data_IF_735023315703
#
_entry.id   IF_735023315703
#
_cell.length_a   1.000
_cell.length_b   1.000
_cell.length_c   1.000
_cell.angle_alpha   90.00
_cell.angle_beta   90.00
_cell.angle_gamma   90.00
#
_symmetry.space_group_name_H-M   'P 1'
#
loop_
_entity.id
_entity.type
_entity.pdbx_description
1 polymer ?
#
# COMPACT_ATOMS: atom_id res chain seq x y z
N UNK A 1 -22.64 -33.53 -3.03
CA UNK A 1 -24.21 -32.90 -2.60
C UNK A 1 -23.55 -31.84 -2.06
N UNK A 2 -23.09 -30.80 -2.11
CA UNK A 2 -22.52 -29.38 -2.16
C UNK A 2 -23.59 -28.47 -1.88
N UNK A 3 -24.21 -28.19 -0.67
CA UNK A 3 -25.46 -27.07 -0.61
C UNK A 3 -24.91 -25.85 0.36
N UNK A 4 -24.04 -25.21 0.06
CA UNK A 4 -23.70 -23.94 0.37
C UNK A 4 -23.46 -23.60 -0.61
N UNK A 5 -23.72 -21.84 -0.41
CA UNK A 5 -24.17 -20.64 0.64
C UNK A 5 -24.86 -19.09 -0.43
N UNK A 6 -25.90 -19.07 -0.56
CA UNK A 6 -26.95 -17.73 -0.81
C UNK A 6 -26.51 -17.24 -0.17
N UNK A 7 -26.52 -16.96 0.87
CA UNK A 7 -26.24 -15.93 1.98
C UNK A 7 -24.70 -15.37 1.71
N UNK A 8 -23.67 -15.73 1.65
CA UNK A 8 -22.40 -15.25 1.41
C UNK A 8 -22.32 -14.57 0.44
N UNK A 9 -23.19 -15.35 -0.64
CA UNK A 9 -22.82 -13.95 -2.30
C UNK A 9 -24.08 -12.78 -1.99
N UNK A 10 -25.18 -12.75 -1.28
CA UNK A 10 -26.15 -11.82 -0.58
C UNK A 10 -25.43 -11.37 0.62
N UNK A 11 -24.40 -11.06 1.07
CA UNK A 11 -23.54 -10.77 2.29
C UNK A 11 -22.62 -9.64 1.09
N UNK A 12 -21.96 -10.49 0.01
CA UNK A 12 -20.75 -9.36 -0.43
C UNK A 12 -21.64 -8.08 -1.39
N UNK A 13 -22.37 -8.81 -1.82
CA UNK A 13 -23.52 -7.95 -2.53
C UNK A 13 -23.94 -6.55 -2.12
N UNK A 14 -24.07 -7.00 -0.48
CA UNK A 14 -24.77 -5.83 0.36
C UNK A 14 -23.79 -4.80 0.91
N UNK A 15 -22.12 -5.60 0.47
CA UNK A 15 -21.10 -4.66 1.19
C UNK A 15 -20.41 -3.73 -0.33
N UNK A 16 -21.14 -4.09 -1.20
CA UNK A 16 -20.63 -3.96 -2.30
C UNK A 16 -21.71 -2.21 -3.10
N UNK A 17 -22.59 -2.44 -2.75
CA UNK A 17 -23.74 -1.73 -2.59
C UNK A 17 -23.64 -0.66 -1.55
N UNK A 18 -23.48 -0.91 -0.04
CA UNK A 18 -23.18 -0.48 0.62
C UNK A 18 -22.07 0.97 0.31
N UNK A 19 -21.00 0.20 -0.26
CA UNK A 19 -19.71 1.44 -0.61
C UNK A 19 -20.16 2.21 -1.84
N UNK A 20 -21.81 2.03 -2.29
CA UNK A 20 -22.01 3.26 -3.54
C UNK A 20 -23.08 3.89 -2.62
N UNK A 21 -22.81 4.34 -1.59
CA UNK A 21 -24.03 5.84 -1.51
C UNK A 21 -24.23 6.43 -2.57
N UNK A 22 -25.22 7.15 -3.30
CA UNK A 22 -25.34 7.94 -4.05
C UNK A 22 -25.45 9.80 -2.86
N UNK A 23 -24.02 10.31 -3.11
CA UNK A 23 -24.03 11.56 -2.46
C UNK A 23 -25.19 12.67 -2.88
N UNK A 24 -26.34 12.15 -2.30
CA UNK A 24 -27.26 13.22 -2.63
C UNK A 24 -27.82 13.93 -1.65
N UNK A 25 -27.00 15.48 -1.16
CA UNK A 25 -27.42 16.51 -0.53
C UNK A 25 -26.54 17.39 -0.60
N UNK A 26 -26.13 18.04 -1.47
CA UNK A 26 -25.45 19.47 -1.51
C UNK A 26 -26.08 19.92 -2.78
N UNK A 27 -25.92 21.57 -2.37
CA UNK A 27 -26.52 21.94 -3.39
C UNK A 27 -25.95 22.12 -4.62
N UNK A 28 -26.94 22.56 -5.67
CA UNK A 28 -26.41 22.46 -7.05
C UNK A 28 -25.19 23.49 -7.39
N UNK A 29 -23.74 22.83 -8.21
CA UNK A 29 -23.02 24.28 -8.34
C UNK A 29 -23.45 24.74 -9.61
N UNK A 30 -23.43 26.18 -9.36
CA UNK A 30 -23.93 27.35 -10.50
C UNK A 30 -23.26 26.93 -11.84
N UNK A 31 -24.08 27.19 -13.03
CA UNK A 31 -24.43 26.41 -14.64
C UNK A 31 -22.81 26.79 -15.21
N UNK A 32 -22.59 27.55 -15.28
CA UNK A 32 -21.26 28.16 -16.02
C UNK A 32 -19.95 27.68 -15.65
N UNK A 33 -19.78 27.21 -13.95
CA UNK A 33 -18.53 26.47 -13.59
C UNK A 33 -18.24 24.76 -13.85
N UNK A 34 -19.87 24.23 -13.86
CA UNK A 34 -19.84 22.99 -13.20
C UNK A 34 -19.41 21.19 -14.42
N UNK A 35 -18.98 21.80 -15.38
CA UNK A 35 -18.82 21.10 -16.70
C UNK A 35 -17.51 20.01 -16.56
N UNK A 36 -16.36 20.56 -15.44
CA UNK A 36 -15.31 19.39 -15.32
C UNK A 36 -15.18 18.94 -13.36
N UNK A 37 -15.96 19.56 -12.87
CA UNK A 37 -15.87 19.39 -11.27
C UNK A 37 -15.81 18.12 -10.93
N UNK A 38 -15.03 17.54 -10.45
CA UNK A 38 -15.39 16.10 -9.85
C UNK A 38 -14.94 15.88 -8.51
N UNK A 39 -15.70 15.12 -7.58
CA UNK A 39 -15.66 15.02 -6.16
C UNK A 39 -15.33 13.55 -5.77
N UNK A 40 -13.67 13.26 -5.48
CA UNK A 40 -13.50 11.88 -5.12
C UNK A 40 -12.92 11.57 -3.49
N UNK A 41 -13.24 10.45 -2.61
CA UNK A 41 -12.92 10.75 -1.11
C UNK A 41 -11.61 9.46 -0.85
N UNK A 42 -10.55 10.25 -0.59
CA UNK A 42 -9.44 9.97 -0.44
C UNK A 42 -9.71 9.00 0.97
N UNK A 43 -8.75 8.22 0.97
CA UNK A 43 -8.51 7.28 2.51
C UNK A 43 -7.38 7.96 3.02
N UNK A 44 -7.45 8.19 4.35
CA UNK A 44 -6.09 8.50 4.63
C UNK A 44 -5.67 7.96 6.34
N UNK A 45 -4.65 7.68 6.47
CA UNK A 45 -3.67 6.41 7.20
C UNK A 45 -3.41 7.34 8.37
N UNK A 46 -4.49 7.93 8.81
CA UNK A 46 -4.11 9.20 10.44
C UNK A 46 -4.26 8.43 11.57
N UNK A 47 -4.40 6.93 11.61
CA UNK A 47 -4.47 6.29 12.58
C UNK A 47 -2.75 6.14 13.48
N UNK A 48 -2.19 5.92 12.71
CA UNK A 48 -0.65 5.88 12.83
C UNK A 48 -0.36 6.77 14.08
N UNK A 49 -0.88 8.21 14.07
CA UNK A 49 -0.26 8.82 15.24
C UNK A 49 -0.92 8.51 16.02
N UNK A 50 -2.48 8.77 15.95
CA UNK A 50 -3.21 7.96 17.47
C UNK A 50 -2.98 6.57 18.23
N UNK A 51 -2.05 6.19 17.33
CA UNK A 51 -1.96 4.31 17.66
C UNK A 51 -0.47 4.76 18.54
N UNK A 52 0.57 5.58 17.61
CA UNK A 52 1.66 5.83 18.69
C UNK A 52 1.61 7.04 19.81
N UNK A 53 0.58 7.93 20.04
CA UNK A 53 0.19 8.54 21.15
C UNK A 53 -0.49 7.58 22.61
N UNK A 54 -1.47 6.58 22.59
CA UNK A 54 -2.07 5.52 23.16
C UNK A 54 -0.81 4.57 23.69
N UNK A 55 -0.13 4.15 22.62
CA UNK A 55 1.18 2.97 23.30
C UNK A 55 2.38 3.90 23.92
N UNK A 56 2.30 5.18 23.50
CA UNK A 56 3.73 5.77 24.86
C UNK A 56 3.24 6.26 26.08
N UNK A 57 1.78 6.66 25.79
CA UNK A 57 0.99 7.10 26.98
C UNK A 57 0.22 5.35 28.07
N UNK A 58 0.37 4.31 27.65
CA UNK A 58 0.39 3.64 27.72
C UNK A 58 1.74 3.15 28.54
N UNK A 59 2.77 2.76 27.91
CA UNK A 59 4.40 2.82 28.35
C UNK A 59 4.65 3.70 29.64
N UNK A 60 4.41 4.59 29.50
CA UNK A 60 4.28 5.92 30.47
C UNK A 60 3.95 5.85 31.45
N UNK A 61 2.38 5.39 31.79
CA UNK A 61 1.44 5.01 32.85
C UNK A 61 1.53 3.89 33.29
N UNK A 62 2.26 2.46 32.55
CA UNK A 62 2.82 1.22 33.17
C UNK A 62 4.14 1.41 34.08
N UNK A 63 5.00 2.20 33.72
CA UNK A 63 6.40 2.43 34.03
C UNK A 63 6.08 3.49 35.53
N UNK A 64 5.02 4.20 35.69
CA UNK A 64 4.67 5.07 36.56
C UNK A 64 3.72 4.11 38.01
N UNK A 65 3.34 3.37 37.34
CA UNK A 65 2.50 2.11 38.59
C UNK A 65 3.82 0.92 38.73
N UNK A 66 4.48 0.59 38.11
CA UNK A 66 5.57 -0.20 38.31
C UNK A 66 6.86 0.50 39.60
N UNK A 67 6.60 1.98 38.95
CA UNK A 67 7.81 3.07 40.06
C UNK A 67 7.01 2.98 41.75
N UNK A 68 5.76 3.01 41.64
CA UNK A 68 5.15 2.86 42.92
C UNK A 68 4.87 1.57 43.47
N UNK A 69 4.51 0.93 43.13
CA UNK A 69 4.30 -0.82 43.65
C UNK A 69 5.95 -1.08 44.09
N UNK A 70 7.02 -0.76 43.71
CA UNK A 70 8.47 -1.03 43.84
C UNK A 70 8.71 -0.21 44.77
N UNK A 71 8.96 1.43 45.51
CA UNK A 71 8.83 2.06 46.16
C UNK A 71 7.90 1.68 47.95
N UNK A 72 6.26 1.37 47.58
CA UNK A 72 5.54 1.21 48.30
C UNK A 72 4.96 -0.63 48.01
N UNK A 73 5.29 -1.63 49.09
CA UNK A 73 5.52 -2.69 48.66
C UNK A 73 3.83 -3.02 49.34
N UNK A 74 2.85 -2.68 50.33
CA UNK A 74 1.69 -2.29 50.51
C UNK A 74 0.92 -1.94 49.59
N UNK A 75 1.19 -1.45 48.48
CA UNK A 75 0.64 -1.16 47.55
C UNK A 75 0.24 -2.01 46.26
N UNK A 76 1.01 -3.28 46.58
CA UNK A 76 0.87 -4.64 45.67
C UNK A 76 -0.20 -4.79 44.70
N UNK A 77 -1.56 -5.05 45.88
CA UNK A 77 -2.59 -5.27 45.54
C UNK A 77 -3.61 -4.39 45.03
N UNK A 78 -3.18 -2.82 45.04
CA UNK A 78 -4.25 -2.08 44.52
C UNK A 78 -3.51 -1.67 42.74
N UNK A 79 -2.12 -1.75 42.72
CA UNK A 79 -1.45 -1.43 41.96
C UNK A 79 -1.52 -2.41 40.61
N UNK A 80 -2.19 -4.19 41.14
CA UNK A 80 -2.53 -4.90 40.09
C UNK A 80 -4.20 -4.64 39.81
N UNK A 81 -4.91 -4.14 40.96
CA UNK A 81 -6.44 -3.75 40.55
C UNK A 81 -6.25 -2.59 39.32
N UNK A 82 -5.15 -1.42 39.48
CA UNK A 82 -5.04 0.04 38.72
C UNK A 82 -4.76 -0.65 37.17
N UNK A 83 -3.69 -1.43 37.39
CA UNK A 83 -3.19 -2.14 35.95
C UNK A 83 -4.01 -2.67 35.13
N UNK A 84 -5.30 -3.64 35.73
CA UNK A 84 -6.22 -4.19 35.57
C UNK A 84 -7.21 -2.97 34.67
N UNK A 85 -7.88 -2.08 35.35
CA UNK A 85 -8.83 -1.20 34.93
C UNK A 85 -8.46 0.03 33.68
N UNK A 86 -6.71 -0.61 33.90
CA UNK A 86 -5.86 0.48 32.65
C UNK A 86 -6.07 0.05 31.84
N UNK A 87 -5.59 -1.57 31.58
CA UNK A 87 -5.78 -2.42 30.26
C UNK A 87 -7.22 -2.26 29.74
N UNK A 88 -8.49 -2.54 30.54
CA UNK A 88 -9.63 -2.65 30.41
C UNK A 88 -10.13 -1.40 29.94
N UNK A 89 -9.83 -0.56 30.07
CA UNK A 89 -9.78 0.99 29.84
C UNK A 89 -8.96 1.43 28.33
N UNK A 90 -8.33 0.28 28.22
CA UNK A 90 -7.48 0.57 26.88
C UNK A 90 -7.93 0.07 25.37
N UNK A 91 -8.74 -1.69 26.21
CA UNK A 91 -9.42 -2.18 25.12
C UNK A 91 -10.59 -1.60 25.15
N UNK A 92 -11.31 -0.88 25.75
CA UNK A 92 -12.45 -0.16 25.13
C UNK A 92 -12.40 0.68 24.47
N UNK A 93 -11.47 1.53 24.90
CA UNK A 93 -10.94 2.64 24.08
C UNK A 93 -10.93 2.60 22.66
N UNK A 94 -10.10 0.77 22.67
CA UNK A 94 -9.30 0.83 21.57
C UNK A 94 -10.63 0.53 20.17
N UNK A 95 -11.35 -0.52 21.06
CA UNK A 95 -12.91 -0.82 20.28
C UNK A 95 -13.57 0.77 20.00
N UNK A 96 -13.66 1.54 20.84
CA UNK A 96 -14.49 2.46 20.77
C UNK A 96 -13.69 3.70 19.70
N UNK A 97 -12.63 3.88 19.59
CA UNK A 97 -11.57 4.60 18.68
C UNK A 97 -11.70 3.94 17.29
N UNK A 98 -11.62 2.79 17.27
CA UNK A 98 -11.67 1.92 16.11
C UNK A 98 -13.01 2.30 15.65
N UNK A 99 -14.24 2.35 16.03
CA UNK A 99 -15.34 2.08 15.86
C UNK A 99 -15.49 3.81 15.07
N UNK A 100 -15.35 4.37 16.30
CA UNK A 100 -15.44 5.99 16.41
C UNK A 100 -15.15 6.83 15.10
N UNK A 101 -14.26 6.69 15.20
CA UNK A 101 -12.76 6.97 14.54
C UNK A 101 -12.69 6.41 12.99
N UNK A 102 -13.09 5.31 12.81
CA UNK A 102 -13.08 4.03 11.49
C UNK A 102 -11.71 4.43 11.36
N UNK A 103 -10.73 3.32 10.72
CA UNK A 103 -9.93 2.65 10.34
C UNK A 103 -9.05 4.24 9.52
N UNK A 104 -10.10 4.50 8.34
CA UNK A 104 -9.68 5.58 7.31
C UNK A 104 -10.75 6.38 7.45
N UNK A 105 -9.79 7.62 7.70
CA UNK A 105 -10.73 8.99 7.46
C UNK A 105 -10.70 8.87 6.06
N UNK A 106 -11.46 9.31 5.56
CA UNK A 106 -12.29 10.01 4.27
C UNK A 106 -11.67 11.40 4.09
N UNK A 107 -10.97 11.73 3.19
CA UNK A 107 -10.54 13.04 3.10
C UNK A 107 -11.46 13.30 1.57
N UNK A 108 -12.54 14.23 1.41
CA UNK A 108 -13.36 14.86 0.25
C UNK A 108 -12.16 15.65 -0.97
N UNK A 109 -12.00 15.05 -1.54
CA UNK A 109 -10.84 15.79 -2.25
C UNK A 109 -11.85 16.26 -3.85
N UNK A 110 -11.76 17.37 -3.92
CA UNK A 110 -12.68 17.86 -5.53
C UNK A 110 -11.34 18.72 -6.67
N UNK A 111 -11.19 17.80 -7.62
CA UNK A 111 -10.68 18.39 -8.86
C UNK A 111 -11.24 19.36 -9.83
N UNK A 112 -10.90 20.40 -9.64
CA UNK A 112 -11.51 21.56 -10.05
C UNK A 112 -10.71 21.83 -11.29
N UNK A 113 -10.91 23.15 -12.62
CA UNK A 113 -10.27 23.36 -13.66
C UNK A 113 -9.14 23.43 -13.13
N UNK A 114 -8.69 24.13 -12.08
CA UNK A 114 -7.05 25.26 -11.41
C UNK A 114 -6.60 24.24 -10.88
N UNK A 115 -7.03 23.08 -10.05
CA UNK A 115 -6.15 22.20 -9.42
C UNK A 115 -7.05 21.33 -8.21
N UNK A 116 -6.43 20.31 -7.03
CA UNK A 116 -7.21 19.78 -6.48
C UNK A 116 -7.31 20.46 -5.11
N UNK A 117 -8.39 20.50 -4.34
CA UNK A 117 -9.04 20.83 -3.40
C UNK A 117 -9.25 19.97 -2.54
N UNK A 118 -9.03 20.86 -1.12
CA UNK A 118 -9.01 19.22 -0.10
C UNK A 118 -10.27 20.07 1.34
N UNK A 119 -11.34 19.38 1.44
CA UNK A 119 -12.62 20.03 1.99
C UNK A 119 -11.86 20.17 3.58
N UNK A 120 -10.89 19.32 4.24
CA UNK A 120 -10.32 19.64 5.50
C UNK A 120 -9.40 20.61 5.65
N UNK A 121 -9.18 21.81 4.05
CA UNK A 121 -8.09 22.35 3.97
C UNK A 121 -8.74 23.60 3.28
N UNK A 122 -9.70 24.87 3.34
CA UNK A 122 -10.10 25.84 2.92
C UNK A 122 -9.45 26.68 2.58
N UNK A 123 -9.17 26.79 1.28
CA UNK A 123 -8.55 27.78 0.73
C UNK A 123 -7.49 27.53 0.08
N UNK A 124 -6.63 26.43 0.18
CA UNK A 124 -5.70 25.72 -0.69
C UNK A 124 -6.27 25.10 -2.17
N UNK A 125 -5.46 25.62 -3.05
CA UNK A 125 -5.96 24.95 -4.35
C UNK A 125 -4.63 24.49 -4.48
N UNK A 126 -4.50 23.29 -4.59
CA UNK A 126 -3.04 22.07 -5.01
C UNK A 126 -2.93 22.50 -6.36
N UNK A 127 -2.03 23.44 -7.05
CA UNK A 127 -2.22 23.67 -8.84
C UNK A 127 -1.57 21.78 -8.89
N UNK A 128 -1.76 22.11 -10.71
CA UNK A 128 -1.26 20.48 -11.11
C UNK A 128 -0.09 21.15 -12.08
N UNK A 129 0.32 22.35 -12.16
CA UNK A 129 0.92 22.96 -12.63
C UNK A 129 2.62 22.15 -11.74
N UNK A 130 3.30 21.51 -12.56
CA UNK A 130 4.30 21.34 -11.89
C UNK A 130 4.16 20.13 -10.96
N UNK A 131 3.11 19.20 -11.15
CA UNK A 131 2.49 17.97 -10.52
C UNK A 131 3.73 17.16 -11.21
N UNK A 132 4.11 16.34 -10.40
CA UNK A 132 5.05 15.10 -10.26
C UNK A 132 4.84 13.69 -9.80
N UNK A 133 4.75 13.14 -10.44
CA UNK A 133 4.76 11.34 -10.27
C UNK A 133 5.94 10.84 -9.48
N UNK A 134 5.58 9.62 -8.33
CA UNK A 134 6.15 9.28 -7.65
C UNK A 134 5.89 7.53 -7.13
N UNK A 135 6.67 6.97 -6.78
CA UNK A 135 6.26 5.73 -6.12
C UNK A 135 5.63 6.41 -4.67
N UNK A 136 4.41 5.65 -3.94
CA UNK A 136 4.90 5.52 -3.07
C UNK A 136 4.49 3.89 -2.10
N UNK A 137 5.16 3.48 -1.20
CA UNK A 137 4.74 2.75 -0.60
C UNK A 137 4.69 2.35 0.78
N UNK A 138 3.90 1.89 1.58
CA UNK A 138 3.22 1.94 2.85
C UNK A 138 3.47 1.00 3.57
N UNK A 139 3.99 0.74 4.81
CA UNK A 139 4.11 -0.37 5.75
C UNK A 139 5.98 -0.66 5.16
N UNK A 140 6.28 -1.37 6.32
CA UNK A 140 7.60 -2.51 6.16
C UNK A 140 7.21 -3.16 5.32
N UNK A 141 6.02 -3.84 5.16
CA UNK A 141 6.06 -5.01 4.18
C UNK A 141 5.61 -4.61 2.95
N UNK A 142 5.79 -3.48 2.55
CA UNK A 142 5.21 -2.82 1.10
C UNK A 142 4.06 -3.40 1.15
N UNK A 143 2.76 -4.00 1.56
CA UNK A 143 1.22 -4.23 1.94
C UNK A 143 0.29 -2.95 1.17
N UNK A 144 0.93 -2.22 1.08
CA UNK A 144 0.39 -1.13 -0.16
C UNK A 144 1.51 -0.53 -0.88
N UNK A 145 1.29 -0.19 -2.06
CA UNK A 145 1.68 0.35 -2.69
C UNK A 145 1.38 0.88 -4.20
N UNK A 146 1.89 1.28 -4.79
CA UNK A 146 1.59 2.29 -6.18
C UNK A 146 2.06 3.52 -6.75
N UNK A 147 1.29 4.37 -6.78
CA UNK A 147 1.86 5.64 -7.33
C UNK A 147 1.78 6.84 -6.78
N UNK A 148 2.12 7.80 -6.81
CA UNK A 148 1.79 8.97 -5.70
C UNK A 148 2.51 10.08 -6.69
N UNK A 149 0.81 11.09 -7.03
CA UNK A 149 0.41 12.37 -7.54
C UNK A 149 1.14 13.27 -6.01
N UNK A 150 2.45 14.24 -6.53
CA UNK A 150 2.59 15.06 -5.34
C UNK A 150 2.11 15.97 -6.65
N UNK A 151 1.33 17.53 -5.53
CA UNK A 151 1.05 18.48 -5.93
C UNK A 151 1.70 19.75 -5.03
N UNK A 152 1.78 20.98 -4.68
CA UNK A 152 2.18 22.21 -4.66
C UNK A 152 0.83 23.01 -4.39
N UNK A 153 0.78 23.76 -3.40
CA UNK A 153 0.18 24.95 -3.06
C UNK A 153 1.20 25.90 -2.20
N UNK A 154 2.04 27.04 -2.85
CA UNK A 154 3.11 27.65 -2.42
C UNK A 154 4.12 26.53 -1.78
N UNK A 155 4.28 26.68 -0.20
CA UNK A 155 5.37 26.03 1.08
C UNK A 155 4.30 24.83 1.04
N UNK A 156 2.95 24.89 0.91
CA UNK A 156 2.43 23.57 1.10
C UNK A 156 2.46 22.55 0.23
N UNK A 157 2.63 20.91 0.46
CA UNK A 157 2.25 19.95 -0.57
C UNK A 157 1.34 19.22 0.00
N UNK A 158 0.77 18.37 -1.31
CA UNK A 158 -0.51 17.32 -0.77
C UNK A 158 -0.07 16.43 -1.91
N UNK A 159 0.33 14.89 -1.51
CA UNK A 159 0.62 13.87 -1.92
C UNK A 159 -0.70 12.71 -2.18
N UNK A 160 -1.09 12.66 -3.09
CA UNK A 160 -2.63 12.00 -3.10
C UNK A 160 -1.90 10.45 -3.85
N UNK A 161 -1.95 8.93 -3.21
CA UNK A 161 -1.61 7.50 -3.71
C UNK A 161 -2.98 7.42 -4.44
N UNK A 162 -2.06 6.60 -5.75
CA UNK A 162 -3.22 5.58 -6.09
C UNK A 162 -2.82 4.45 -5.89
N UNK A 163 -3.68 3.81 -5.27
CA UNK A 163 -3.36 2.16 -4.58
C UNK A 163 -3.19 1.25 -5.43
N UNK A 164 -2.64 0.57 -6.13
CA UNK A 164 -2.51 -0.73 -6.77
C UNK A 164 -2.40 0.06 -8.04
N UNK A 165 -2.14 1.47 -8.39
CA UNK A 165 -2.04 1.75 -9.43
C UNK A 165 -0.29 1.76 -9.93
N UNK A 166 -0.91 1.24 -11.44
CA UNK A 166 0.82 0.77 -12.05
C UNK A 166 0.83 1.88 -12.82
N UNK A 167 2.03 2.38 -13.54
CA UNK A 167 2.74 3.50 -14.54
C UNK A 167 2.97 2.30 -16.06
N UNK A 168 2.36 2.60 -16.86
CA UNK A 168 3.23 2.43 -17.74
C UNK A 168 4.99 2.30 -18.21
N UNK A 169 5.51 1.35 -18.65
CA UNK A 169 7.00 1.64 -18.72
C UNK A 169 7.91 2.66 -18.94
N UNK A 170 7.04 3.54 -19.67
CA UNK A 170 7.49 5.17 -20.76
C UNK A 170 7.15 6.29 -19.48
N UNK A 171 6.57 5.89 -18.46
CA UNK A 171 6.46 7.08 -17.95
C UNK A 171 7.47 7.14 -16.68
N UNK A 172 7.43 8.86 -16.38
CA UNK A 172 8.97 9.23 -16.02
C UNK A 172 8.31 9.39 -14.33
N UNK A 173 9.05 8.76 -13.59
CA UNK A 173 9.01 9.11 -12.04
C UNK A 173 10.03 10.27 -11.93
N UNK A 174 9.20 11.45 -11.48
CA UNK A 174 10.01 12.82 -11.11
C UNK A 174 10.07 12.81 -9.63
N UNK A 175 9.14 12.07 -9.06
CA UNK A 175 9.11 12.74 -7.27
C UNK A 175 9.77 11.31 -7.07
N UNK A 176 10.78 11.97 -5.70
CA UNK A 176 11.45 10.77 -4.99
C UNK A 176 10.17 9.91 -4.48
N UNK A 177 10.57 8.62 -4.34
CA UNK A 177 9.78 7.39 -3.59
C UNK A 177 9.22 8.12 -2.40
N UNK A 178 8.13 8.25 -1.53
CA UNK A 178 7.48 8.61 -0.42
C UNK A 178 6.42 7.08 0.56
N UNK A 179 6.84 7.47 1.93
CA UNK A 179 6.27 6.16 2.16
C UNK A 179 5.02 6.76 3.08
N UNK A 180 4.71 8.03 2.73
CA UNK A 180 3.72 8.64 3.46
C UNK A 180 2.69 9.36 2.44
N UNK A 181 1.82 9.31 2.12
CA UNK A 181 0.78 9.92 1.48
C UNK A 181 -0.52 10.97 2.04
N UNK A 182 -0.98 11.86 2.10
CA UNK A 182 -1.96 12.54 2.94
C UNK A 182 -3.35 11.47 2.59
N UNK A 183 -3.49 10.89 1.27
CA UNK A 183 -4.27 10.51 1.15
C UNK A 183 -4.42 9.38 0.03
N UNK A 184 -5.00 8.28 -0.18
CA UNK A 184 -4.67 7.42 -1.59
C UNK A 184 -6.07 7.05 -1.75
N UNK A 185 -6.87 7.00 -3.53
CA UNK A 185 -7.46 6.35 -3.99
C UNK A 185 -6.97 5.21 -4.33
N UNK A 186 -8.35 4.38 -5.03
CA UNK A 186 -8.45 3.02 -5.70
C UNK A 186 -7.56 3.55 -7.29
N UNK A 187 -7.25 2.41 -7.95
CA UNK A 187 -6.76 2.29 -8.83
C UNK A 187 -7.37 2.95 -10.05
N UNK A 188 -8.64 2.51 -10.42
CA UNK A 188 -9.51 2.82 -11.26
C UNK A 188 -9.86 4.36 -10.76
N UNK A 189 -10.13 4.89 -9.96
CA UNK A 189 -10.66 6.26 -9.43
C UNK A 189 -9.24 7.29 -9.78
N UNK A 190 -8.01 6.50 -9.19
CA UNK A 190 -6.61 7.49 -9.30
C UNK A 190 -6.69 7.25 -10.60
N UNK A 191 -6.77 6.41 -11.69
CA UNK A 191 -6.76 6.90 -13.26
C UNK A 191 -7.27 7.81 -13.85
N UNK A 192 -8.99 8.25 -13.35
CA UNK A 192 -9.57 9.13 -13.76
C UNK A 192 -8.95 10.67 -13.28
N UNK A 193 -8.40 10.37 -12.35
CA UNK A 193 -7.52 11.65 -11.23
C UNK A 193 -6.47 11.97 -12.32
N UNK A 194 -5.77 11.13 -12.58
CA UNK A 194 -4.29 11.49 -13.74
C UNK A 194 -4.86 12.25 -14.64
N UNK A 195 -5.94 11.29 -15.60
CA UNK A 195 -6.49 11.69 -16.95
C UNK A 195 -6.64 13.29 -16.90
N UNK A 196 -7.42 13.55 -15.54
CA UNK A 196 -7.81 15.32 -15.74
C UNK A 196 -6.15 16.25 -15.62
N UNK A 197 -5.74 15.43 -14.81
CA UNK A 197 -4.49 16.20 -14.35
C UNK A 197 -3.17 16.28 -15.83
N UNK A 198 -3.45 15.07 -16.25
CA UNK A 198 -2.66 14.99 -17.87
C UNK A 198 -2.92 16.20 -18.63
N UNK A 199 -4.39 16.17 -18.62
CA UNK A 199 -4.83 17.26 -19.41
C UNK A 199 -4.17 18.40 -19.28
N UNK A 200 -3.75 19.30 -18.56
CA UNK A 200 -3.28 20.56 -18.00
C UNK A 200 -2.35 20.66 -17.53
N UNK A 201 -1.49 19.74 -17.31
CA UNK A 201 -0.15 19.54 -16.55
C UNK A 201 1.12 19.22 -17.23
N UNK A 202 0.49 18.77 -18.87
CA UNK A 202 1.45 18.07 -19.99
C UNK A 202 2.10 16.69 -18.93
N UNK A 203 1.89 16.35 -17.96
CA UNK A 203 2.26 15.02 -17.43
C UNK A 203 1.42 14.03 -18.57
N UNK A 204 2.42 13.23 -19.02
CA UNK A 204 2.18 12.35 -20.02
C UNK A 204 1.70 11.10 -18.74
N UNK A 205 0.68 10.64 -18.50
CA UNK A 205 0.49 9.43 -17.97
C UNK A 205 -0.58 9.15 -18.89
N UNK A 206 -0.45 7.69 -18.72
CA UNK A 206 -0.75 6.94 -19.27
C UNK A 206 -0.99 5.41 -18.58
N UNK A 207 -2.01 5.18 -18.13
CA UNK A 207 -2.47 3.81 -17.50
C UNK A 207 -1.98 2.84 -18.68
N UNK A 208 -1.54 1.65 -18.05
CA UNK A 208 -0.72 0.61 -19.01
C UNK A 208 -2.48 0.24 -19.62
N UNK A 209 -2.03 0.17 -21.24
CA UNK A 209 -2.98 0.25 -22.14
C UNK A 209 -3.34 -1.63 -22.44
N UNK A 210 -4.24 -1.94 -22.63
CA UNK A 210 -4.33 -3.35 -23.12
C UNK A 210 -3.12 -4.14 -24.00
N UNK A 211 -2.27 -4.88 -23.66
CA UNK A 211 -1.24 -5.41 -24.13
C UNK A 211 -0.17 -4.60 -24.32
N UNK A 212 0.02 -3.56 -22.97
CA UNK A 212 1.11 -2.89 -23.27
C UNK A 212 1.90 -3.30 -21.95
N UNK A 213 3.49 -3.29 -22.06
CA UNK A 213 4.20 -4.29 -21.34
C UNK A 213 3.99 -3.64 -19.50
N UNK A 214 3.66 -5.27 -19.31
CA UNK A 214 3.92 -5.07 -17.35
C UNK A 214 5.14 -4.98 -17.27
N UNK A 215 4.99 -3.49 -16.07
CA UNK A 215 6.64 -3.39 -15.37
C UNK A 215 6.49 -3.59 -13.92
N UNK A 216 7.12 -4.76 -13.07
CA UNK A 216 6.56 -4.97 -11.62
C UNK A 216 7.90 -4.65 -10.92
N UNK A 217 8.02 -3.98 -9.87
CA UNK A 217 9.40 -3.33 -9.50
C UNK A 217 9.77 -4.66 -8.14
N UNK A 218 10.98 -5.68 -8.35
CA UNK A 218 11.29 -5.75 -7.24
C UNK A 218 11.85 -5.02 -6.05
N UNK A 219 11.35 -5.15 -5.08
CA UNK A 219 11.86 -4.64 -3.43
C UNK A 219 12.93 -5.77 -2.93
N UNK A 220 13.83 -5.16 -2.35
CA UNK A 220 14.51 -6.06 -1.22
C UNK A 220 14.01 -6.54 -0.43
N UNK A 221 13.94 -7.76 0.63
CA UNK A 221 12.96 -7.54 1.67
C UNK A 221 13.61 -6.61 2.81
N UNK A 222 12.67 -6.45 3.46
CA UNK A 222 13.42 -5.23 4.41
C UNK A 222 14.01 -6.35 5.31
N UNK A 223 15.52 -4.72 5.45
CA UNK A 223 16.24 -5.84 6.73
C UNK A 223 15.56 -5.89 8.35
N UNK A 224 15.73 -7.12 8.52
CA UNK A 224 15.54 -7.18 10.16
C UNK A 224 15.68 -6.30 10.74
N UNK A 225 15.33 -5.01 11.57
CA UNK A 225 15.55 -4.20 12.06
C UNK A 225 15.34 -5.01 13.56
N UNK A 226 16.40 -5.03 14.10
CA UNK A 226 16.22 -5.71 15.46
C UNK A 226 15.49 -4.93 16.26
N UNK A 227 14.94 -5.81 17.73
CA UNK A 227 13.97 -5.14 18.29
C UNK A 227 14.01 -3.99 19.20
N UNK A 228 14.93 -3.08 18.95
CA UNK A 228 15.32 -1.70 19.38
C UNK A 228 14.90 -0.68 18.07
N UNK A 229 14.67 -1.23 17.02
CA UNK A 229 14.75 -0.19 16.13
C UNK A 229 13.70 0.85 15.72
N UNK A 230 12.43 -0.02 15.95
CA UNK A 230 11.13 1.47 16.49
C UNK A 230 11.33 2.34 17.50
N UNK A 231 12.47 2.42 18.20
CA UNK A 231 12.99 3.45 18.72
C UNK A 231 14.06 4.22 18.33
N UNK A 232 14.63 3.69 17.26
CA UNK A 232 15.14 4.94 16.35
C UNK A 232 14.86 6.02 15.69
N UNK A 233 14.25 6.98 16.42
CA UNK A 233 12.99 7.68 16.53
C UNK A 233 13.28 9.01 15.47
N UNK A 234 14.30 9.63 14.34
CA UNK A 234 14.69 10.19 13.68
C UNK A 234 15.23 10.06 12.23
N UNK A 235 15.58 8.80 12.17
CA UNK A 235 15.74 8.57 10.42
C UNK A 235 13.95 8.19 10.07
N UNK A 236 14.15 9.13 8.65
CA UNK A 236 12.89 9.54 7.59
C UNK A 236 13.08 7.97 7.19
N UNK A 237 12.25 6.64 7.49
CA UNK A 237 11.91 5.89 6.93
C UNK A 237 11.82 6.28 5.26
N UNK A 238 13.44 6.22 4.84
CA UNK A 238 13.20 6.53 3.63
C UNK A 238 12.30 4.83 2.73
N UNK A 239 11.42 4.95 1.89
CA UNK A 239 10.88 3.34 1.45
C UNK A 239 12.18 2.62 0.94
N UNK A 240 12.13 1.32 0.44
CA UNK A 240 12.97 0.54 0.09
C UNK A 240 12.89 0.65 -1.23
N UNK A 241 14.03 1.35 -1.86
CA UNK A 241 14.04 1.68 -3.57
C UNK A 241 14.36 -0.16 -4.49
N UNK A 242 13.19 0.21 -5.42
CA UNK A 242 13.25 -1.06 -6.39
C UNK A 242 14.93 -1.49 -6.60
N UNK A 243 15.24 -2.76 -6.39
CA UNK A 243 16.83 -3.13 -6.99
C UNK A 243 16.71 -3.68 -8.72
N UNK A 244 15.09 -4.37 -8.84
CA UNK A 244 15.18 -4.06 -10.18
C UNK A 244 13.83 -4.34 -11.00
N UNK A 245 13.30 -4.48 -11.84
CA UNK A 245 12.05 -4.79 -13.00
C UNK A 245 11.79 -5.92 -13.11
N UNK A 246 10.48 -6.10 -13.38
CA UNK A 246 10.71 -7.28 -14.62
C UNK A 246 9.65 -7.00 -15.15
N UNK A 247 9.94 -6.56 -16.48
CA UNK A 247 8.98 -6.00 -17.41
C UNK A 247 8.85 -7.69 -18.87
N UNK A 248 7.62 -7.68 -18.82
CA UNK A 248 7.25 -8.19 -19.55
C UNK A 248 6.24 -7.59 -20.79
N UNK A 249 7.02 -8.23 -21.78
CA UNK A 249 6.71 -7.75 -23.50
C UNK A 249 5.57 -8.52 -24.10
N UNK A 250 5.23 -8.03 -25.29
CA UNK A 250 5.08 -9.87 -25.87
C UNK A 250 5.82 -10.89 -26.26
N UNK A 251 6.36 -10.49 -26.68
CA UNK A 251 7.68 -11.95 -27.05
C UNK A 251 8.73 -12.35 -26.13
N UNK A 252 9.43 -10.95 -24.99
CA UNK A 252 10.21 -11.04 -24.32
C UNK A 252 9.94 -10.73 -22.97
N UNK A 253 10.49 -11.36 -22.15
CA UNK A 253 10.78 -11.03 -20.14
C UNK A 253 12.04 -10.21 -20.29
N UNK A 254 12.36 -8.79 -19.83
CA UNK A 254 13.47 -8.17 -19.70
C UNK A 254 13.44 -7.97 -18.29
N UNK A 255 14.69 -7.96 -17.43
CA UNK A 255 14.96 -7.93 -16.00
C UNK A 255 15.81 -6.13 -16.36
N UNK A 256 15.12 -5.29 -15.79
CA UNK A 256 16.40 -4.17 -15.74
C UNK A 256 16.19 -3.34 -14.59
N UNK A 257 16.95 -2.31 -14.52
CA UNK A 257 17.61 -1.77 -13.56
C UNK A 257 16.23 -0.71 -13.57
N UNK A 258 15.53 -0.10 -12.32
CA UNK A 258 14.49 0.85 -12.43
C UNK A 258 15.21 1.84 -12.20
N UNK A 259 16.41 2.06 -12.05
CA UNK A 259 16.82 3.83 -11.74
C UNK A 259 17.50 4.41 -13.24
N UNK A 260 17.96 3.28 -14.03
CA UNK A 260 18.64 3.66 -15.45
C UNK A 260 18.39 3.30 -16.33
N UNK A 261 16.98 2.31 -16.66
CA UNK A 261 16.16 1.55 -17.38
C UNK A 261 17.57 0.46 -18.15
N UNK A 262 18.66 0.46 -17.53
CA UNK A 262 19.48 -0.53 -18.34
C UNK A 262 19.04 -1.87 -18.45
N UNK A 263 19.13 -2.63 -19.15
CA UNK A 263 18.82 -3.86 -19.31
C UNK A 263 19.99 -4.51 -18.90
N UNK A 264 19.71 -5.50 -17.71
CA UNK A 264 20.56 -6.78 -17.34
C UNK A 264 20.05 -8.17 -17.90
N UNK A 265 18.61 -8.59 -17.72
CA UNK A 265 18.65 -9.35 -19.13
C UNK A 265 17.55 -9.58 -19.74
N UNK A 266 17.56 -10.31 -20.89
CA UNK A 266 16.39 -10.62 -21.91
C UNK A 266 16.16 -11.82 -22.19
N UNK A 267 15.30 -12.24 -22.16
CA UNK A 267 15.03 -13.90 -23.19
C UNK A 267 13.54 -13.73 -23.50
N UNK A 268 13.58 -14.56 -24.82
CA UNK A 268 11.86 -14.87 -25.21
C UNK A 268 10.99 -15.45 -24.39
N UNK A 269 9.96 -15.15 -23.90
CA UNK A 269 8.65 -15.86 -22.72
C UNK A 269 8.82 -17.45 -22.78
N UNK A 270 9.19 -18.04 -24.04
CA UNK A 270 9.55 -19.37 -23.91
C UNK A 270 10.58 -19.95 -23.30
N UNK A 271 11.60 -19.48 -23.57
CA UNK A 271 12.92 -19.61 -22.86
C UNK A 271 13.32 -19.48 -21.25
N UNK A 272 11.94 -18.28 -20.48
CA UNK A 272 11.59 -17.95 -19.33
C UNK A 272 10.69 -18.86 -18.58
N UNK A 273 11.36 -19.40 -17.03
CA UNK A 273 10.42 -20.65 -16.48
C UNK A 273 10.56 -19.67 -15.36
N UNK A 274 8.94 -20.15 -14.84
CA UNK A 274 7.92 -19.31 -13.58
C UNK A 274 7.53 -20.34 -12.98
N UNK A 275 8.08 -20.67 -11.45
CA UNK A 275 7.72 -21.88 -11.17
C UNK A 275 6.77 -21.14 -9.17
N UNK A 276 5.84 -21.88 -8.89
CA UNK A 276 5.30 -21.27 -7.65
C UNK A 276 6.48 -22.51 -6.59
N UNK A 277 6.72 -21.74 -5.98
CA UNK A 277 7.04 -22.63 -4.17
C UNK A 277 6.75 -22.10 -3.26
N UNK A 278 7.37 -22.39 -1.93
CA UNK A 278 7.02 -21.85 -0.67
C UNK A 278 8.42 -21.94 0.04
N UNK A 279 8.76 -21.02 1.19
CA UNK A 279 9.49 -20.78 1.55
C UNK A 279 9.23 -20.59 2.93
N UNK A 280 9.57 -21.53 4.10
CA UNK A 280 9.40 -21.55 5.89
C UNK A 280 10.06 -20.41 6.07
N UNK A 281 9.65 -19.52 6.39
CA UNK A 281 10.01 -18.65 7.32
C UNK A 281 9.67 -18.76 8.82
N UNK A 282 11.20 -19.06 9.44
CA UNK A 282 11.14 -19.49 11.37
C UNK A 282 12.02 -18.22 11.63
N UNK A 283 11.29 -17.47 12.66
CA UNK A 283 11.47 -16.51 13.62
C UNK A 283 11.16 -17.52 14.94
N UNK A 284 11.72 -16.62 16.02
CA UNK A 284 11.50 -17.22 16.96
C UNK A 284 10.50 -17.81 18.19
N UNK A 285 9.49 -16.82 17.79
CA UNK A 285 7.99 -16.97 18.32
C UNK A 285 6.86 -17.97 17.16
N UNK A 286 7.50 -17.60 15.90
CA UNK A 286 6.52 -18.31 15.20
C UNK A 286 7.26 -18.57 13.59
N UNK A 287 6.71 -19.80 12.86
CA UNK A 287 7.33 -20.25 11.92
C UNK A 287 5.78 -20.33 10.68
N UNK A 288 5.66 -19.66 9.94
CA UNK A 288 4.78 -19.74 8.48
C UNK A 288 5.27 -20.29 7.56
N UNK A 289 4.59 -20.75 6.67
CA UNK A 289 4.95 -20.58 4.92
C UNK A 289 4.53 -19.41 4.14
N UNK A 290 5.75 -18.87 3.26
CA UNK A 290 5.63 -18.11 2.87
C UNK A 290 5.50 -18.16 1.01
N UNK A 291 4.95 -17.68 0.39
CA UNK A 291 4.73 -17.90 -1.05
C UNK A 291 6.21 -17.30 -1.78
N UNK A 292 6.34 -18.16 -2.59
CA UNK A 292 7.47 -17.36 -3.24
C UNK A 292 7.19 -17.70 -5.02
N UNK A 293 7.25 -17.17 -5.67
CA UNK A 293 7.82 -17.32 -7.15
C UNK A 293 8.39 -17.38 -7.43
N UNK A 294 9.49 -18.23 -8.35
CA UNK A 294 10.91 -18.48 -8.84
C UNK A 294 11.02 -18.58 -10.27
N UNK A 295 11.70 -17.10 -10.59
CA UNK A 295 11.55 -16.60 -12.06
C UNK A 295 12.74 -16.66 -12.18
N UNK A 296 13.26 -18.03 -13.54
CA UNK A 296 14.58 -17.92 -14.25
C UNK A 296 14.15 -17.50 -15.18
N UNK A 297 15.89 -16.56 -15.73
CA UNK A 297 15.87 -15.96 -17.33
C UNK A 297 17.11 -16.05 -17.02
N UNK A 298 17.85 -16.79 -18.18
CA UNK A 298 18.50 -16.81 -18.99
C UNK A 298 20.07 -16.09 -18.91
N UNK A 299 21.15 -16.72 -18.00
CA UNK A 299 22.16 -15.58 -18.20
C UNK A 299 21.93 -14.86 -16.76
N UNK A 300 21.28 -15.19 -15.66
CA UNK A 300 20.72 -14.80 -14.33
C UNK A 300 20.37 -16.07 -13.84
N UNK A 301 20.90 -15.87 -11.93
CA UNK A 301 20.79 -16.50 -11.20
C UNK A 301 18.94 -16.12 -10.71
N UNK A 302 18.04 -17.25 -10.56
CA UNK A 302 17.01 -17.44 -10.26
C UNK A 302 16.39 -16.68 -9.28
N UNK A 303 15.39 -15.49 -9.48
CA UNK A 303 15.25 -14.65 -9.05
C UNK A 303 14.12 -14.97 -7.66
N UNK A 304 14.27 -14.75 -6.63
CA UNK A 304 13.12 -15.56 -5.63
C UNK A 304 12.13 -14.14 -5.36
N UNK A 305 10.95 -14.64 -5.17
CA UNK A 305 10.39 -13.32 -5.12
C UNK A 305 8.88 -13.68 -4.84
N UNK A 306 8.78 -12.93 -3.43
CA UNK A 306 7.79 -13.13 -2.14
C UNK A 306 6.18 -12.92 -3.03
N UNK A 307 5.66 -13.28 -3.05
CA UNK A 307 3.83 -12.95 -3.58
C UNK A 307 3.03 -12.76 -2.21
N UNK A 308 2.38 -12.11 -2.28
CA UNK A 308 1.08 -12.17 -1.30
C UNK A 308 0.00 -12.85 -1.23
N UNK A 309 -0.38 -13.31 -2.64
CA UNK A 309 -1.17 -14.54 -2.37
C UNK A 309 -0.74 -15.73 -2.10
N UNK A 310 -1.25 -16.84 -1.18
CA UNK A 310 -0.98 -18.10 -1.40
C UNK A 310 -0.85 -19.08 -2.33
N UNK A 311 -0.17 -20.37 -2.70
CA UNK A 311 -0.52 -21.15 -3.67
C UNK A 311 -1.29 -22.50 -3.04
N UNK A 312 -1.96 -22.92 -3.88
CA UNK A 312 -3.08 -24.21 -3.72
C UNK A 312 -2.78 -24.66 -4.64
N UNK A 313 -2.61 -26.10 -3.26
CA UNK A 313 -1.96 -27.45 -3.19
C UNK A 313 -0.41 -27.27 -2.81
N UNK A 314 -0.11 -28.23 -2.62
CA UNK A 314 1.53 -28.84 -2.21
C UNK A 314 2.43 -28.11 -3.68
N UNK A 315 3.20 -27.13 -3.08
CA UNK A 315 4.27 -26.18 -4.04
C UNK A 315 5.63 -26.91 -3.21
N UNK A 316 6.81 -26.93 -4.45
CA UNK A 316 8.25 -27.12 -4.27
C UNK A 316 8.84 -25.73 -2.67
N UNK A 317 9.44 -26.73 -1.98
CA UNK A 317 9.92 -25.60 -1.05
C UNK A 317 11.53 -25.16 -1.61
N UNK A 318 11.47 -24.04 -1.13
CA UNK A 318 12.93 -22.97 -1.32
C UNK A 318 13.88 -23.15 0.10
N UNK A 319 14.39 -23.38 -0.12
CA UNK A 319 15.73 -23.42 1.21
C UNK A 319 16.18 -22.18 1.37
N UNK A 320 16.29 -21.47 0.51
CA UNK A 320 16.50 -20.13 0.83
C UNK A 320 15.41 -18.61 1.08
N UNK A 321 15.77 -17.93 1.68
CA UNK A 321 14.68 -16.47 1.83
C UNK A 321 14.80 -15.99 0.46
N UNK A 322 13.23 -15.22 0.06
CA UNK A 322 13.36 -14.75 -1.08
C UNK A 322 14.35 -13.43 -0.90
N UNK A 323 15.00 -13.00 -1.96
CA UNK A 323 15.81 -12.23 -2.44
C UNK A 323 14.93 -10.72 -2.69
N UNK A 324 13.57 -11.35 -3.38
CA UNK A 324 13.02 -9.66 -4.11
C UNK A 324 11.74 -10.14 -3.17
N UNK A 325 10.98 -8.70 -3.24
CA UNK A 325 9.28 -9.12 -2.42
C UNK A 325 8.62 -8.14 -3.63
N UNK A 326 7.30 -7.75 -4.31
CA UNK A 326 6.09 -6.89 -4.95
C UNK A 326 5.92 -7.05 -4.50
N UNK A 327 4.78 -5.35 -4.69
CA UNK A 327 3.22 -5.33 -4.16
C UNK A 327 2.17 -6.42 -4.06
N UNK A 328 1.27 -6.27 -3.79
CA UNK A 328 0.17 -7.00 -3.84
C UNK A 328 -0.48 -7.27 -5.53
N UNK A 329 -0.87 -6.10 -6.25
CA UNK A 329 -1.28 -5.73 -7.60
C UNK A 329 0.33 -6.30 -8.33
N UNK A 330 1.65 -6.24 -7.98
CA UNK A 330 2.02 -6.43 -8.84
C UNK A 330 2.74 -8.06 -9.03
N UNK A 331 2.58 -9.08 -7.73
CA UNK A 331 2.47 -10.57 -7.35
C UNK A 331 1.38 -11.11 -8.31
N UNK A 332 0.17 -10.36 -8.19
CA UNK A 332 -1.07 -11.14 -8.94
C UNK A 332 -0.36 -10.76 -10.95
N UNK A 333 -0.45 -9.62 -11.11
CA UNK A 333 -0.05 -9.61 -12.12
C UNK A 333 1.05 -10.39 -12.79
N UNK A 334 2.18 -10.40 -12.27
CA UNK A 334 3.66 -11.48 -12.31
C UNK A 334 2.85 -13.01 -12.64
N UNK A 335 1.85 -13.17 -11.76
CA UNK A 335 1.48 -14.47 -11.88
C UNK A 335 0.40 -14.91 -13.00
N UNK A 336 -0.02 -14.13 -13.02
CA UNK A 336 -1.24 -13.91 -14.69
C UNK A 336 -0.09 -13.74 -16.25
N UNK A 337 0.84 -12.86 -16.13
CA UNK A 337 1.62 -12.75 -17.12
C UNK A 337 2.73 -14.24 -17.02
N UNK A 338 2.93 -15.12 -15.82
CA UNK A 338 3.20 -16.39 -16.35
C UNK A 338 2.26 -17.37 -16.26
N UNK A 339 0.97 -16.99 -16.46
CA UNK A 339 -0.20 -18.20 -16.91
C UNK A 339 0.06 -19.14 -15.48
N UNK A 340 -0.04 -18.47 -13.93
CA UNK A 340 0.22 -19.13 -12.80
C UNK A 340 -0.95 -19.11 -11.85
N UNK A 341 -2.41 -18.31 -12.51
CA UNK A 341 -3.35 -17.81 -12.07
C UNK A 341 -3.98 -18.98 -11.42
N UNK A 342 -4.06 -20.16 -12.03
CA UNK A 342 -5.00 -21.08 -11.64
C UNK A 342 -4.74 -21.78 -10.29
N UNK A 343 -2.92 -21.49 -9.92
CA UNK A 343 -2.57 -21.95 -8.97
C UNK A 343 -2.06 -20.89 -7.65
N UNK A 344 -3.43 -19.99 -7.53
CA UNK A 344 -3.30 -19.48 -6.45
C UNK A 344 -4.79 -19.77 -6.08
N UNK A 345 -4.89 -19.80 -4.51
CA UNK A 345 -5.84 -19.58 -3.61
C UNK A 345 -7.23 -18.38 -3.91
N UNK A 346 -8.35 -19.21 -4.20
CA UNK A 346 -9.08 -18.08 -4.12
C UNK A 346 -9.16 -17.22 -3.26
#
# INVERSE_FOLDING_TARGET
MVQDEPEQYLAEVEHQKAGQQPVTDLPPAGPDRAAESRRFVATSTRMQTWLFICTFGFLAALAAVFAVMFVFPSAFITGWVVLGLITLGLILFGVVAVRRWGWSRKVPVCITSDGLTVEGRPGEVFSFEGAQLGLFSFGQEATMSGTALHLRCGSRRFVLGGRDHRLGTATPLQAPPTGRVDGWLQAAEFDVVLSMVARRSGLEVRGPAPGEPLRCLLYPPPKTLGPFAPFASGRRHQPPQPRLAIEGLADAIRVVDPNTNAVIASASRTQVTATPASYRHVDPEQSYNVPVLVVHVPGMQPLTIQCHRDWRGDVPKQKTKPEFRVSAADSQALVEEFGLAANLKP
#
